data_IF_473553316450
#
_entry.id   IF_473553316450
#
_cell.length_a   1.000
_cell.length_b   1.000
_cell.length_c   1.000
_cell.angle_alpha   90.00
_cell.angle_beta   90.00
_cell.angle_gamma   90.00
#
_symmetry.space_group_name_H-M   'P 1'
#
loop_
_entity.id
_entity.type
_entity.pdbx_description
1 polymer ?
#
# COMPACT_ATOMS: atom_id res chain seq x y z
N UNK A 1 11.78 16.37 -83.50
CA UNK A 1 13.15 16.34 -82.87
C UNK A 1 12.58 16.09 -81.29
N UNK A 2 13.05 15.10 -80.60
CA UNK A 2 12.55 13.99 -79.56
C UNK A 2 12.93 14.61 -78.26
N UNK A 3 12.04 14.55 -77.71
CA UNK A 3 12.26 14.25 -75.97
C UNK A 3 11.66 13.20 -75.25
N UNK A 4 12.03 12.71 -74.97
CA UNK A 4 12.03 11.49 -74.06
C UNK A 4 11.00 10.74 -73.07
N UNK A 5 10.05 10.43 -72.58
CA UNK A 5 9.43 10.65 -71.45
C UNK A 5 10.11 9.69 -70.78
N UNK A 6 11.28 9.14 -70.58
CA UNK A 6 11.92 8.43 -69.35
C UNK A 6 13.05 9.13 -69.00
N UNK A 7 13.23 9.83 -68.03
CA UNK A 7 14.11 10.57 -67.04
C UNK A 7 13.56 9.67 -65.52
N UNK A 8 14.07 9.05 -65.07
CA UNK A 8 13.96 7.77 -63.52
C UNK A 8 14.38 8.58 -63.02
N UNK A 9 13.80 9.23 -62.05
CA UNK A 9 14.03 9.64 -60.66
C UNK A 9 15.44 8.56 -60.55
N UNK A 10 16.25 9.27 -59.66
CA UNK A 10 17.47 8.45 -58.46
C UNK A 10 16.86 7.91 -57.59
N UNK A 11 16.67 6.88 -57.52
CA UNK A 11 16.71 5.78 -56.66
C UNK A 11 16.85 6.69 -55.35
N UNK A 12 15.77 6.31 -53.91
CA UNK A 12 16.40 7.07 -53.05
C UNK A 12 17.56 5.76 -52.57
N UNK A 13 18.56 6.11 -51.97
CA UNK A 13 19.36 5.90 -51.22
C UNK A 13 18.60 5.02 -49.64
N UNK A 14 18.99 3.47 -49.93
CA UNK A 14 18.43 2.77 -49.16
C UNK A 14 18.04 2.81 -47.19
N UNK A 15 19.72 3.62 -47.02
CA UNK A 15 19.89 4.01 -45.71
C UNK A 15 19.10 4.82 -45.16
N UNK A 16 18.40 5.52 -46.22
CA UNK A 16 17.15 6.88 -45.98
C UNK A 16 15.52 6.24 -45.56
N UNK A 17 16.07 4.99 -46.13
CA UNK A 17 14.92 4.42 -45.62
C UNK A 17 14.83 3.00 -44.70
N UNK A 18 16.06 3.00 -44.35
CA UNK A 18 16.19 2.37 -42.70
C UNK A 18 16.13 3.31 -41.48
N UNK A 19 16.91 4.81 -41.83
CA UNK A 19 16.72 5.65 -40.74
C UNK A 19 14.82 5.72 -40.44
N UNK A 20 14.19 5.79 -41.23
CA UNK A 20 13.05 6.22 -41.24
C UNK A 20 12.17 5.04 -40.52
N UNK A 21 12.54 3.34 -40.76
CA UNK A 21 12.36 2.10 -40.19
C UNK A 21 12.56 2.54 -38.52
N UNK A 22 13.74 2.33 -38.79
CA UNK A 22 14.22 2.73 -37.53
C UNK A 22 13.76 3.83 -35.96
N UNK A 23 13.65 4.85 -36.78
CA UNK A 23 13.15 6.11 -36.42
C UNK A 23 11.32 5.83 -35.67
N UNK A 24 10.95 4.74 -36.63
CA UNK A 24 8.93 4.40 -36.10
C UNK A 24 9.16 3.19 -35.35
N UNK A 25 10.42 2.31 -35.24
CA UNK A 25 10.06 1.49 -34.18
C UNK A 25 10.67 1.52 -33.20
N UNK A 26 11.36 2.81 -32.99
CA UNK A 26 12.23 4.20 -31.60
C UNK A 26 10.70 4.08 -30.90
N UNK A 27 9.58 5.12 -31.66
CA UNK A 27 8.65 6.00 -31.50
C UNK A 27 7.46 5.02 -30.95
N UNK A 28 7.45 3.68 -31.26
CA UNK A 28 6.62 2.57 -31.69
C UNK A 28 6.60 1.99 -29.97
N UNK A 29 8.10 2.29 -29.51
CA UNK A 29 8.47 1.36 -28.30
C UNK A 29 8.51 2.28 -27.21
N UNK A 30 7.97 3.77 -27.28
CA UNK A 30 7.81 4.54 -26.62
C UNK A 30 6.38 5.28 -26.26
N UNK A 31 5.98 5.18 -27.11
CA UNK A 31 4.49 5.04 -27.46
C UNK A 31 3.24 3.54 -26.85
N UNK A 32 4.24 2.81 -26.67
CA UNK A 32 3.49 1.49 -26.39
C UNK A 32 3.75 1.79 -24.30
N UNK A 33 4.81 1.91 -24.12
CA UNK A 33 5.60 2.15 -22.33
C UNK A 33 4.80 3.40 -21.87
N UNK A 34 4.55 4.92 -23.10
CA UNK A 34 3.74 5.67 -22.37
C UNK A 34 2.02 4.95 -22.05
N UNK A 35 1.49 4.69 -23.31
CA UNK A 35 0.26 3.91 -23.13
C UNK A 35 0.07 2.82 -21.99
N UNK A 36 1.21 1.64 -21.36
CA UNK A 36 0.91 1.34 -20.37
C UNK A 36 1.23 2.20 -19.11
N UNK A 37 1.75 2.67 -18.76
CA UNK A 37 2.00 3.81 -17.82
C UNK A 37 0.28 5.10 -17.97
N UNK A 38 0.16 5.03 -18.79
CA UNK A 38 -1.44 6.08 -18.60
C UNK A 38 -2.57 5.01 -18.14
N UNK A 39 -2.24 3.81 -18.33
CA UNK A 39 -3.44 2.58 -18.06
C UNK A 39 -3.05 2.63 -17.01
N UNK A 40 -1.88 2.26 -16.43
CA UNK A 40 -1.75 1.95 -14.90
C UNK A 40 -1.77 2.71 -14.07
N UNK A 41 -1.57 4.01 -14.08
CA UNK A 41 -2.42 5.64 -13.89
C UNK A 41 -3.47 5.98 -13.59
N UNK A 42 -4.17 5.25 -14.45
CA UNK A 42 -5.84 5.05 -14.28
C UNK A 42 -6.49 4.26 -13.54
N UNK A 43 -5.37 3.02 -13.33
CA UNK A 43 -5.97 1.78 -12.86
C UNK A 43 -5.53 2.20 -10.95
N UNK A 44 -4.34 3.08 -10.74
CA UNK A 44 -4.30 3.14 -9.30
C UNK A 44 -5.23 4.26 -8.73
N UNK A 45 -6.04 5.39 -9.72
CA UNK A 45 -6.64 6.27 -9.66
C UNK A 45 -7.87 5.68 -9.35
N UNK A 46 -8.69 4.51 -9.42
CA UNK A 46 -9.57 3.93 -8.85
C UNK A 46 -10.02 3.47 -7.25
N UNK A 47 -8.99 3.72 -6.63
CA UNK A 47 -9.27 3.87 -5.19
C UNK A 47 -9.36 2.64 -4.47
N UNK A 48 -10.62 1.95 -5.02
CA UNK A 48 -11.10 0.82 -3.97
C UNK A 48 -10.12 -0.36 -4.00
N UNK A 49 -8.89 -0.17 -5.50
CA UNK A 49 -7.91 -1.59 -5.05
C UNK A 49 -6.40 -0.52 -4.56
N UNK A 50 -6.37 0.52 -4.37
CA UNK A 50 -5.47 0.73 -3.97
C UNK A 50 -5.22 0.83 -2.20
N UNK A 51 -6.68 0.85 -1.72
CA UNK A 51 -6.79 0.73 0.05
C UNK A 51 -6.53 -1.12 -0.10
N UNK A 52 -7.45 -1.86 -0.57
CA UNK A 52 -7.25 -3.53 -0.63
C UNK A 52 -5.36 -3.67 -0.62
N UNK A 53 -4.75 -2.96 -1.78
CA UNK A 53 -3.54 -3.67 -2.18
C UNK A 53 -2.52 -2.94 -0.70
N UNK A 54 -2.74 -1.46 -0.15
CA UNK A 54 -2.11 -0.99 0.93
C UNK A 54 -2.66 -2.03 2.47
N UNK A 55 -3.31 -2.72 2.39
CA UNK A 55 -4.41 -3.25 3.56
C UNK A 55 -2.97 -4.76 3.60
N UNK A 56 -2.95 -4.85 2.66
CA UNK A 56 -1.91 -6.26 2.35
C UNK A 56 -0.58 -6.20 2.62
N UNK A 57 -0.09 -4.93 2.27
CA UNK A 57 1.40 -4.98 2.40
C UNK A 57 1.07 -4.53 3.84
N UNK A 58 1.14 -3.50 4.02
CA UNK A 58 1.02 -3.68 5.81
C UNK A 58 0.62 -5.03 6.56
N UNK A 59 -0.38 -5.60 6.34
CA UNK A 59 -0.50 -6.88 6.84
C UNK A 59 0.49 -7.94 6.60
N UNK A 60 1.18 -8.13 5.45
CA UNK A 60 2.71 -8.90 5.30
C UNK A 60 3.67 -8.34 5.95
N UNK A 61 4.04 -7.25 6.12
CA UNK A 61 5.41 -6.82 6.68
C UNK A 61 5.03 -6.74 8.80
N UNK A 62 3.54 -6.63 8.46
CA UNK A 62 3.69 -6.71 10.30
C UNK A 62 3.78 -8.30 10.69
N UNK A 63 3.19 -8.83 10.07
CA UNK A 63 3.06 -10.44 10.16
C UNK A 63 4.52 -11.04 10.45
N UNK A 64 5.70 -10.58 9.09
CA UNK A 64 7.55 -10.92 9.58
C UNK A 64 7.39 -10.41 10.85
N UNK A 65 7.13 -9.30 11.23
CA UNK A 65 7.60 -8.94 12.77
C UNK A 65 7.23 -9.46 13.76
N UNK A 66 6.09 -9.94 13.36
CA UNK A 66 5.64 -11.10 14.71
C UNK A 66 6.40 -11.94 14.71
N UNK A 67 6.28 -12.71 13.46
CA UNK A 67 6.85 -13.85 13.50
C UNK A 67 8.33 -14.14 13.51
N UNK A 68 9.27 -12.97 13.47
CA UNK A 68 10.32 -12.49 14.10
C UNK A 68 10.89 -12.55 15.55
N UNK A 69 9.63 -11.60 16.10
CA UNK A 69 9.65 -11.84 17.97
C UNK A 69 9.52 -13.35 18.04
N UNK A 70 8.64 -13.86 17.87
CA UNK A 70 8.27 -15.20 18.19
C UNK A 70 8.86 -15.95 18.31
N UNK A 71 10.17 -16.16 17.21
CA UNK A 71 11.23 -16.85 16.82
C UNK A 71 12.27 -16.02 17.72
N UNK A 72 12.42 -15.39 17.71
CA UNK A 72 13.88 -15.09 18.09
C UNK A 72 13.92 -14.68 19.25
N UNK A 73 12.13 -14.73 20.16
CA UNK A 73 12.43 -14.74 21.75
C UNK A 73 11.55 -15.41 22.25
N UNK A 74 10.93 -15.67 22.16
CA UNK A 74 9.69 -16.67 22.41
C UNK A 74 10.38 -18.13 22.32
N UNK A 75 10.49 -18.72 21.32
CA UNK A 75 11.25 -19.83 21.02
C UNK A 75 12.45 -20.37 21.80
N UNK A 76 13.23 -19.20 22.31
CA UNK A 76 14.89 -19.93 23.60
C UNK A 76 14.38 -19.81 24.55
N UNK A 77 13.01 -19.08 24.89
CA UNK A 77 12.77 -18.63 26.28
C UNK A 77 11.79 -20.53 26.73
N UNK A 78 11.04 -20.44 25.55
CA UNK A 78 10.44 -21.92 25.57
C UNK A 78 11.54 -23.69 25.42
N UNK A 79 12.37 -23.34 25.06
CA UNK A 79 13.77 -24.56 24.71
C UNK A 79 14.23 -24.16 26.18
N UNK A 80 14.50 -23.47 26.59
CA UNK A 80 15.34 -22.97 27.79
C UNK A 80 14.08 -23.78 29.40
N UNK A 81 13.24 -23.15 29.32
CA UNK A 81 11.76 -24.00 29.94
C UNK A 81 11.27 -25.36 29.84
N UNK A 82 11.52 -25.53 28.75
CA UNK A 82 11.52 -27.17 28.45
C UNK A 82 12.90 -28.31 28.20
N UNK A 83 13.33 -27.42 29.03
CA UNK A 83 15.03 -28.22 29.21
C UNK A 83 15.27 -29.94 28.19
N UNK A 84 15.87 -29.55 27.22
CA UNK A 84 15.84 -30.29 26.04
C UNK A 84 17.02 -32.16 27.05
N UNK A 85 16.28 -32.14 27.65
CA UNK A 85 17.47 -33.36 28.27
C UNK A 85 16.07 -34.91 28.52
N UNK A 86 15.51 -35.19 27.29
CA UNK A 86 15.10 -36.45 27.30
C UNK A 86 15.70 -36.81 25.42
N UNK A 87 16.45 -37.17 25.44
CA UNK A 87 16.38 -38.54 23.84
C UNK A 87 15.44 -39.40 23.49
N UNK A 88 14.36 -38.86 23.52
CA UNK A 88 13.11 -39.30 23.05
C UNK A 88 13.14 -39.34 21.12
N UNK A 89 13.35 -40.71 21.07
CA UNK A 89 13.05 -40.99 19.52
C UNK A 89 11.56 -40.57 19.30
N UNK A 90 11.30 -38.70 18.61
CA UNK A 90 10.26 -38.40 18.43
C UNK A 90 9.89 -38.56 17.24
N UNK A 91 8.96 -39.46 16.74
CA UNK A 91 7.66 -39.33 15.73
C UNK A 91 7.65 -38.08 15.87
N UNK A 92 7.59 -37.22 14.42
CA UNK A 92 7.28 -35.73 14.16
C UNK A 92 6.18 -35.17 15.42
N UNK A 93 6.01 -35.65 16.48
CA UNK A 93 5.02 -34.64 17.50
C UNK A 93 5.71 -33.44 17.67
N UNK A 94 7.07 -33.24 17.99
CA UNK A 94 7.66 -32.31 18.31
C UNK A 94 7.60 -31.38 17.27
N UNK A 95 7.77 -31.37 15.83
CA UNK A 95 6.82 -30.18 15.48
C UNK A 95 5.65 -29.65 15.16
N UNK A 96 4.53 -30.99 15.44
CA UNK A 96 3.30 -30.58 15.14
C UNK A 96 2.79 -29.88 16.77
N UNK A 97 3.45 -29.92 18.02
CA UNK A 97 3.47 -29.32 19.21
C UNK A 97 4.13 -28.19 19.70
N UNK A 98 4.88 -27.77 18.39
CA UNK A 98 5.98 -26.66 18.05
C UNK A 98 4.31 -25.75 17.26
N UNK A 99 4.10 -26.12 16.46
CA UNK A 99 3.54 -25.47 15.44
C UNK A 99 1.80 -24.71 16.43
N UNK A 100 1.61 -26.23 17.50
CA UNK A 100 0.38 -25.58 18.27
C UNK A 100 0.93 -24.68 19.03
N UNK A 101 1.88 -24.32 19.88
CA UNK A 101 2.30 -23.46 20.55
C UNK A 101 2.67 -21.98 19.94
N UNK A 102 3.26 -22.44 19.06
CA UNK A 102 3.21 -21.06 18.16
C UNK A 102 1.58 -20.56 17.78
N UNK A 103 1.22 -21.29 17.31
CA UNK A 103 -0.29 -20.93 17.26
C UNK A 103 -0.93 -20.08 18.14
N UNK A 104 -0.92 -20.53 18.97
CA UNK A 104 -1.65 -19.81 20.79
C UNK A 104 -0.74 -18.96 21.40
N UNK A 105 0.71 -18.84 21.01
CA UNK A 105 1.55 -17.62 21.32
C UNK A 105 1.29 -16.24 20.45
N UNK A 106 0.97 -16.62 18.86
CA UNK A 106 0.88 -15.90 17.59
C UNK A 106 -0.03 -15.06 18.18
N UNK A 107 -1.55 -15.94 18.48
CA UNK A 107 -2.74 -15.26 17.98
C UNK A 107 -2.93 -14.40 19.90
N UNK A 108 -2.59 -14.39 21.02
CA UNK A 108 -2.30 -14.26 22.07
C UNK A 108 -1.57 -12.62 22.16
N UNK A 109 -0.53 -12.87 21.39
CA UNK A 109 0.39 -11.75 21.06
C UNK A 109 -0.18 -10.82 20.07
N UNK A 110 -0.91 -11.29 19.12
CA UNK A 110 -1.46 -10.29 17.88
C UNK A 110 -2.27 -9.61 18.78
N UNK A 111 -3.30 -10.21 19.44
CA UNK A 111 -4.52 -9.78 20.38
C UNK A 111 -4.06 -8.79 20.86
N UNK A 112 -3.04 -8.76 21.90
CA UNK A 112 -2.36 -8.14 22.87
C UNK A 112 -1.69 -6.51 21.87
N UNK A 113 -0.89 -7.31 21.26
CA UNK A 113 -0.54 -6.06 20.00
C UNK A 113 -1.30 -4.67 19.48
N UNK A 114 -2.08 -5.95 18.55
CA UNK A 114 -3.20 -4.88 18.08
C UNK A 114 -4.51 -4.21 19.22
N UNK A 115 -4.64 -4.36 20.75
CA UNK A 115 -5.14 -3.86 21.21
C UNK A 115 -4.69 -2.50 21.97
N UNK A 116 -3.40 -2.98 22.09
CA UNK A 116 -2.47 -1.99 22.78
C UNK A 116 -2.14 -0.66 21.84
N UNK A 117 -1.84 -1.21 20.38
CA UNK A 117 -1.71 0.00 19.32
C UNK A 117 -2.68 0.33 19.10
N UNK A 118 -4.03 -0.28 18.72
CA UNK A 118 -5.28 0.53 18.58
C UNK A 118 -5.60 0.99 19.47
N UNK A 119 -5.34 0.97 21.38
CA UNK A 119 -5.79 1.58 22.15
C UNK A 119 -4.95 3.19 22.07
N UNK A 120 -3.28 2.85 21.59
CA UNK A 120 -2.62 4.58 21.34
C UNK A 120 -2.92 4.68 20.23
N UNK A 121 -3.27 4.36 19.34
CA UNK A 121 -3.65 5.18 18.20
C UNK A 121 -5.20 6.09 18.65
N UNK A 122 -5.96 5.52 19.34
CA UNK A 122 -7.37 5.83 19.41
C UNK A 122 -7.33 6.94 20.80
N UNK A 123 -6.22 7.34 21.77
CA UNK A 123 -5.61 7.79 22.97
C UNK A 123 -4.99 9.21 21.89
N UNK A 124 -4.53 8.75 20.85
CA UNK A 124 -4.16 10.20 19.73
C UNK A 124 -5.36 10.60 18.89
N UNK A 125 -6.52 10.12 19.52
CA UNK A 125 -7.36 11.05 18.23
C UNK A 125 -7.05 12.73 18.17
N UNK A 126 -6.61 12.80 17.05
CA UNK A 126 -6.35 14.23 16.76
C UNK A 126 -7.52 14.83 16.42
N UNK A 127 -7.75 15.86 17.56
CA UNK A 127 -9.11 16.57 17.53
C UNK A 127 -9.80 17.43 16.19
N UNK A 128 -10.43 16.19 15.78
CA UNK A 128 -11.38 16.55 14.83
C UNK A 128 -12.11 17.90 14.74
N UNK A 129 -11.94 18.81 13.57
CA UNK A 129 -12.10 20.17 13.56
C UNK A 129 -13.66 20.22 12.64
N UNK A 130 -14.66 20.24 12.94
CA UNK A 130 -15.43 20.31 12.30
C UNK A 130 -15.52 21.80 11.49
N UNK A 131 -16.31 22.10 9.88
CA UNK A 131 -16.07 23.45 9.63
C UNK A 131 -17.32 24.03 9.94
N UNK A 132 -17.56 25.50 10.15
CA UNK A 132 -18.43 25.93 10.40
C UNK A 132 -19.25 26.38 8.90
N UNK A 133 -20.40 26.40 8.85
CA UNK A 133 -21.17 26.67 6.88
C UNK A 133 -20.90 28.16 7.10
N UNK A 134 -21.21 28.87 8.38
CA UNK A 134 -21.41 30.52 8.20
C UNK A 134 -20.24 31.13 8.06
N UNK A 135 -18.88 30.49 8.74
CA UNK A 135 -18.00 31.51 8.64
C UNK A 135 -17.15 30.95 8.06
N UNK A 136 -16.57 29.34 7.63
CA UNK A 136 -16.02 28.94 7.17
C UNK A 136 -14.99 27.99 8.22
N UNK A 137 -14.90 28.93 9.03
CA UNK A 137 -13.37 28.49 10.25
C UNK A 137 -13.54 27.20 10.32
N UNK A 138 -12.39 26.44 11.18
CA UNK A 138 -12.43 25.25 11.47
C UNK A 138 -12.64 25.49 13.52
N UNK A 139 -14.01 24.86 13.62
CA UNK A 139 -14.40 24.67 15.26
C UNK A 139 -14.09 23.20 15.52
N UNK A 140 -13.29 23.45 17.19
CA UNK A 140 -13.34 21.69 17.88
C UNK A 140 -14.52 21.18 17.48
N UNK A 141 -14.45 19.92 17.47
CA UNK A 141 -15.16 19.35 16.85
C UNK A 141 -16.59 18.83 18.59
N UNK A 142 -16.74 19.00 19.54
CA UNK A 142 -17.18 18.87 20.29
C UNK A 142 -17.79 20.28 20.80
N UNK A 143 -17.58 21.41 19.39
CA UNK A 143 -18.39 22.60 20.33
C UNK A 143 -19.48 22.95 19.47
N UNK A 144 -20.51 23.10 20.71
CA UNK A 144 -22.02 23.95 20.48
C UNK A 144 -22.13 24.97 19.21
N UNK A 145 -21.09 26.05 20.06
CA UNK A 145 -21.28 27.27 19.50
C UNK A 145 -20.00 27.67 18.79
N UNK A 146 -20.10 28.00 17.87
CA UNK A 146 -18.63 28.92 16.67
C UNK A 146 -18.46 30.31 17.29
N UNK A 147 -16.89 30.20 18.02
CA UNK A 147 -16.52 31.72 18.86
C UNK A 147 -16.43 32.66 17.93
N UNK A 148 -16.71 32.40 16.61
CA UNK A 148 -16.08 33.78 15.78
C UNK A 148 -17.29 34.29 14.99
N UNK A 149 -18.49 33.73 14.71
CA UNK A 149 -19.53 33.77 14.39
C UNK A 149 -20.89 33.80 15.38
N UNK A 150 -21.03 33.22 16.44
CA UNK A 150 -21.90 33.10 17.44
C UNK A 150 -22.63 31.72 17.01
N UNK A 151 -22.79 31.26 15.69
CA UNK A 151 -23.86 30.20 15.49
C UNK A 151 -23.46 28.75 16.07
N UNK A 152 -25.03 28.56 16.11
CA UNK A 152 -25.25 26.81 16.93
C UNK A 152 -24.87 26.21 16.13
N UNK A 153 -24.18 24.89 16.22
CA UNK A 153 -23.48 24.04 15.21
C UNK A 153 -23.72 22.62 16.06
N UNK A 154 -24.70 22.35 16.82
CA UNK A 154 -24.72 21.18 17.58
C UNK A 154 -25.10 20.21 16.77
N UNK A 155 -25.29 20.16 15.17
CA UNK A 155 -25.88 18.65 14.45
C UNK A 155 -25.04 18.57 13.61
N UNK A 156 -23.66 19.71 13.20
CA UNK A 156 -22.53 19.18 11.76
C UNK A 156 -22.25 18.29 12.00
N UNK A 157 -21.85 16.97 10.74
CA UNK A 157 -21.19 16.03 10.59
C UNK A 157 -19.83 16.55 11.24
N UNK A 158 -19.03 15.76 11.30
CA UNK A 158 -17.55 15.72 11.55
C UNK A 158 -16.52 15.89 10.50
N UNK A 159 -16.52 16.88 9.73
CA UNK A 159 -15.54 16.57 8.43
C UNK A 159 -14.20 16.63 8.36
N UNK A 160 -13.63 15.24 8.75
CA UNK A 160 -12.13 15.17 8.60
C UNK A 160 -11.57 15.72 7.56
N UNK A 161 -11.00 16.39 7.79
CA UNK A 161 -10.31 17.64 6.89
C UNK A 161 -10.01 16.16 5.58
N UNK A 162 -10.90 16.80 4.54
CA UNK A 162 -10.37 17.02 3.01
C UNK A 162 -9.08 18.48 3.18
N UNK A 163 -7.85 17.71 2.57
CA UNK A 163 -6.88 18.06 2.08
C UNK A 163 -6.71 18.03 1.08
#
# INVERSE_FOLDING_TARGET
MHRNPFTASPSPSENASLLGRVQVVANQKLVSTRALLTDFQEFIQQGNMLNMAVGLILGSSFSSILNSLVVDILSPIISLFTARDAGAVTINYGLFLENIMNFFINAIFLFCAVKKALELVFKLKVGVKKQCPFCKEFVKGAATRCKECGSDISSLPSVMGQM
#
